data_IF_856748281469
#
_entry.id   IF_856748281469
#
_cell.length_a   1.000
_cell.length_b   1.000
_cell.length_c   1.000
_cell.angle_alpha   90.00
_cell.angle_beta   90.00
_cell.angle_gamma   90.00
#
_symmetry.space_group_name_H-M   'P 1'
#
loop_
_entity.id
_entity.type
_entity.pdbx_description
1 polymer ?
#
# COMPACT_ATOMS: atom_id res chain seq x y z
N UNK A 1 6.62 30.74 5.58
CA UNK A 1 6.87 30.83 4.08
C UNK A 1 6.31 29.73 3.52
N UNK A 2 6.31 28.65 4.47
CA UNK A 2 5.21 27.54 3.94
C UNK A 2 3.76 27.49 4.51
N UNK A 3 3.50 28.01 5.06
CA UNK A 3 2.03 28.24 5.68
C UNK A 3 1.43 27.01 6.85
N UNK A 4 2.71 26.01 7.39
CA UNK A 4 2.63 25.04 7.94
C UNK A 4 2.79 25.15 9.17
N UNK A 5 1.93 24.99 10.45
CA UNK A 5 1.82 25.04 11.68
C UNK A 5 2.91 23.76 12.54
N UNK A 6 3.68 24.63 13.23
CA UNK A 6 4.90 24.05 13.90
C UNK A 6 4.42 23.78 15.44
N UNK A 7 5.21 22.79 15.48
CA UNK A 7 4.78 22.41 17.32
C UNK A 7 4.41 20.64 17.71
N UNK A 8 4.66 20.72 19.16
CA UNK A 8 4.32 19.10 19.22
C UNK A 8 2.99 19.15 18.98
N UNK A 9 2.20 20.21 19.20
CA UNK A 9 0.58 19.69 18.75
C UNK A 9 0.22 18.95 17.65
N UNK A 10 1.03 19.86 16.54
CA UNK A 10 1.07 18.84 14.86
C UNK A 10 1.99 18.01 14.87
N UNK A 11 2.82 17.80 16.16
CA UNK A 11 3.87 16.87 15.69
C UNK A 11 5.08 16.93 14.67
N UNK A 12 5.16 18.18 14.50
CA UNK A 12 6.39 19.02 13.60
C UNK A 12 7.33 19.82 14.34
N UNK A 13 8.39 19.37 15.14
CA UNK A 13 8.99 20.02 15.93
C UNK A 13 10.54 20.95 15.29
N UNK A 14 10.72 22.15 15.43
CA UNK A 14 12.26 22.24 14.98
C UNK A 14 13.03 22.15 16.06
N UNK A 15 14.21 21.45 16.03
CA UNK A 15 15.35 21.35 17.34
C UNK A 15 16.09 22.29 17.20
N UNK A 16 16.19 22.72 15.65
CA UNK A 16 17.37 23.86 15.59
C UNK A 16 17.98 24.25 14.03
N UNK A 17 18.61 25.21 13.69
CA UNK A 17 19.14 25.55 12.20
C UNK A 17 20.63 24.29 12.11
N UNK A 18 21.16 24.37 12.91
CA UNK A 18 22.54 24.12 12.88
C UNK A 18 22.31 22.25 12.91
N UNK A 19 23.15 21.68 12.39
CA UNK A 19 23.43 20.15 12.09
C UNK A 19 23.11 19.30 13.77
N UNK A 20 24.03 20.04 14.57
CA UNK A 20 24.24 19.74 15.72
C UNK A 20 22.96 19.55 16.47
N UNK A 21 22.14 20.34 16.11
CA UNK A 21 20.43 20.01 16.57
C UNK A 21 20.07 18.96 16.13
N UNK A 22 19.99 18.11 15.22
CA UNK A 22 19.56 17.05 15.09
C UNK A 22 20.24 15.63 16.35
N UNK A 23 20.58 16.00 17.09
CA UNK A 23 21.10 15.28 18.72
C UNK A 23 20.04 15.46 19.44
N UNK A 24 19.35 16.33 19.13
CA UNK A 24 17.94 16.52 19.84
C UNK A 24 16.83 15.32 20.00
N UNK A 25 16.61 14.83 18.29
CA UNK A 25 15.60 14.03 17.77
C UNK A 25 16.33 12.38 18.85
N UNK A 26 17.64 12.27 18.59
CA UNK A 26 18.29 11.00 18.75
C UNK A 26 18.35 10.79 20.40
N UNK A 27 18.60 11.49 21.05
CA UNK A 27 18.54 11.89 22.45
C UNK A 27 16.80 11.84 22.86
N UNK A 28 15.95 12.29 22.63
CA UNK A 28 14.01 12.09 22.20
C UNK A 28 14.14 10.63 22.07
N UNK A 29 14.64 9.49 21.27
CA UNK A 29 15.00 8.52 21.13
C UNK A 29 15.19 7.63 21.89
N UNK A 30 16.49 7.68 22.57
CA UNK A 30 17.05 7.67 23.75
C UNK A 30 16.34 7.71 25.19
N UNK A 31 15.70 8.49 25.20
CA UNK A 31 15.27 8.78 26.46
C UNK A 31 13.80 7.96 26.35
N UNK A 32 13.02 7.41 25.38
CA UNK A 32 12.08 6.75 25.26
C UNK A 32 12.46 5.18 25.82
N UNK A 33 13.63 4.62 24.77
CA UNK A 33 14.12 3.60 25.35
C UNK A 33 13.94 3.44 27.06
N UNK A 34 14.52 4.71 27.80
CA UNK A 34 14.49 4.49 28.93
C UNK A 34 13.87 4.46 30.18
N UNK A 35 12.34 5.13 29.37
CA UNK A 35 11.08 5.74 29.63
C UNK A 35 10.39 4.41 29.84
N UNK A 36 10.21 4.02 28.39
CA UNK A 36 9.19 2.70 28.24
C UNK A 36 9.92 1.89 28.15
N UNK A 37 11.22 1.59 27.72
CA UNK A 37 11.68 0.27 27.31
C UNK A 37 12.23 -0.08 28.70
N UNK A 38 12.34 0.51 29.83
CA UNK A 38 13.02 0.17 31.09
C UNK A 38 14.76 -0.18 31.42
N UNK A 39 15.04 0.43 29.78
CA UNK A 39 16.72 0.18 29.81
C UNK A 39 17.30 1.06 30.87
N UNK A 40 18.29 0.61 31.21
CA UNK A 40 19.27 1.30 32.39
C UNK A 40 20.09 1.95 31.69
N UNK A 41 20.10 3.08 32.55
CA UNK A 41 21.18 3.69 31.88
C UNK A 41 22.91 3.55 32.09
N UNK A 42 23.19 3.73 31.19
CA UNK A 42 24.78 3.04 30.66
C UNK A 42 24.67 2.01 30.15
N UNK A 43 23.45 1.28 29.51
CA UNK A 43 22.96 0.10 28.92
C UNK A 43 23.39 0.18 27.23
N UNK A 44 23.89 0.87 26.68
CA UNK A 44 24.16 1.54 25.32
C UNK A 44 23.63 0.62 24.72
N UNK A 45 23.70 -0.86 24.28
CA UNK A 45 23.61 -1.53 23.31
C UNK A 45 22.14 -2.03 23.65
N UNK A 46 21.73 -1.98 24.53
CA UNK A 46 19.82 -2.26 25.00
C UNK A 46 19.33 -1.18 24.42
N UNK A 47 19.98 0.06 24.76
CA UNK A 47 19.29 1.22 24.13
C UNK A 47 19.01 1.31 22.43
N UNK A 48 20.19 0.95 21.89
CA UNK A 48 20.56 1.00 20.21
C UNK A 48 19.31 -0.40 20.21
N UNK A 49 19.58 -1.76 20.62
CA UNK A 49 18.47 -2.91 20.23
C UNK A 49 16.78 -2.13 20.14
N UNK A 50 16.49 -1.15 21.28
CA UNK A 50 15.05 -0.88 21.56
C UNK A 50 14.93 -0.34 20.28
N UNK A 51 15.81 0.82 19.97
CA UNK A 51 15.48 1.71 19.14
C UNK A 51 15.42 1.48 17.39
N UNK A 52 16.31 0.44 17.30
CA UNK A 52 16.36 -0.44 16.12
C UNK A 52 14.68 -1.13 15.88
N UNK A 53 13.90 -1.49 16.55
CA UNK A 53 12.99 -2.64 16.86
C UNK A 53 11.94 -1.86 17.23
N UNK A 54 11.93 -0.71 17.82
CA UNK A 54 10.62 -0.08 18.35
C UNK A 54 10.44 1.21 17.95
N UNK A 55 11.67 2.08 17.12
CA UNK A 55 10.99 3.32 17.42
C UNK A 55 11.41 3.42 16.01
N UNK A 56 10.39 3.71 14.92
CA UNK A 56 10.80 3.64 13.22
C UNK A 56 10.90 5.02 13.44
N UNK A 57 12.37 5.41 12.88
CA UNK A 57 12.44 7.08 12.54
C UNK A 57 13.39 6.45 11.56
N UNK A 58 13.48 7.39 10.61
CA UNK A 58 14.74 7.63 9.43
C UNK A 58 14.76 8.75 9.20
N UNK A 59 15.63 9.40 8.17
CA UNK A 59 16.17 10.64 8.62
C UNK A 59 16.27 10.96 7.09
N UNK A 60 15.65 12.21 6.38
CA UNK A 60 15.87 12.76 5.10
C UNK A 60 16.73 13.70 5.51
N UNK A 61 17.91 13.77 4.31
CA UNK A 61 19.05 14.85 4.38
C UNK A 61 18.83 15.19 2.72
N UNK A 62 18.32 16.86 3.16
CA UNK A 62 17.70 17.43 2.10
C UNK A 62 18.83 18.41 1.48
N UNK A 63 19.47 18.01 0.53
CA UNK A 63 20.16 19.69 -0.43
C UNK A 63 22.01 18.96 -0.32
N UNK A 64 22.78 20.21 -0.20
CA UNK A 64 24.14 19.66 -0.14
C UNK A 64 24.63 18.60 1.30
N UNK A 65 25.01 17.42 1.17
CA UNK A 65 25.50 16.96 2.49
C UNK A 65 27.06 16.97 2.79
N UNK A 66 27.58 17.52 3.51
CA UNK A 66 28.41 18.03 4.30
C UNK A 66 29.19 16.98 4.87
N UNK A 67 30.60 16.93 5.06
CA UNK A 67 31.12 16.05 6.27
C UNK A 67 30.46 16.00 7.26
N UNK A 68 30.08 17.59 8.05
CA UNK A 68 29.29 17.49 9.75
C UNK A 68 27.80 16.64 9.38
N UNK A 69 27.33 16.65 8.07
CA UNK A 69 25.96 15.74 7.89
C UNK A 69 26.35 14.32 7.90
N UNK A 70 27.50 13.97 6.76
CA UNK A 70 27.66 12.26 6.70
C UNK A 70 27.89 11.91 8.50
N UNK A 71 28.83 12.44 9.25
CA UNK A 71 29.07 12.27 10.32
C UNK A 71 28.05 12.30 11.49
N UNK A 72 26.98 13.31 11.43
CA UNK A 72 26.10 13.03 11.99
C UNK A 72 25.45 12.01 11.96
N UNK A 73 24.68 11.88 10.58
CA UNK A 73 23.65 10.57 9.93
C UNK A 73 24.48 9.37 10.13
N UNK A 74 25.78 9.25 9.99
CA UNK A 74 25.86 8.04 10.83
C UNK A 74 26.03 7.48 12.41
N UNK A 75 25.77 8.48 13.34
CA UNK A 75 25.21 8.87 14.07
C UNK A 75 24.05 7.93 14.36
N UNK A 76 23.09 8.65 13.66
CA UNK A 76 21.32 7.96 13.36
C UNK A 76 21.63 6.48 12.95
N UNK A 77 22.58 6.30 11.95
CA UNK A 77 22.66 4.68 11.61
C UNK A 77 22.36 3.44 12.63
N UNK A 78 23.73 3.68 13.22
CA UNK A 78 23.66 3.36 14.60
C UNK A 78 22.23 2.71 15.91
N UNK A 79 21.37 3.66 15.49
CA UNK A 79 20.00 3.58 16.16
C UNK A 79 19.05 2.73 15.20
N UNK A 80 19.96 2.18 14.34
CA UNK A 80 18.65 1.20 13.45
C UNK A 80 18.31 2.49 12.57
N UNK A 81 18.15 3.67 12.56
CA UNK A 81 17.48 5.13 11.59
C UNK A 81 18.48 4.69 10.33
N UNK A 82 17.67 4.46 8.99
CA UNK A 82 18.31 4.65 7.57
C UNK A 82 18.34 6.13 7.25
N UNK A 83 19.16 6.47 6.00
CA UNK A 83 19.05 7.94 5.63
C UNK A 83 18.72 7.87 4.39
N UNK A 84 17.98 8.60 3.99
CA UNK A 84 17.57 9.04 2.38
C UNK A 84 18.13 10.42 2.15
N UNK A 85 18.29 10.75 1.02
CA UNK A 85 18.91 11.42 0.64
C UNK A 85 18.52 11.89 -1.05
N UNK A 86 18.35 13.12 -1.17
CA UNK A 86 18.07 14.09 -2.47
C UNK A 86 19.57 14.12 -3.56
N UNK A 87 20.22 14.04 -2.86
CA UNK A 87 21.50 14.74 -3.43
C UNK A 87 22.07 13.31 -3.79
N UNK A 88 23.15 13.43 -4.84
CA UNK A 88 24.07 12.21 -4.91
C UNK A 88 25.37 11.68 -4.14
N UNK A 89 24.77 10.86 -3.77
CA UNK A 89 25.74 10.59 -2.33
C UNK A 89 26.17 9.41 -1.93
N UNK A 90 27.41 8.68 -1.88
CA UNK A 90 27.57 7.22 -1.66
C UNK A 90 26.52 6.26 -1.11
N UNK A 91 26.36 5.58 -1.43
CA UNK A 91 25.01 4.52 -1.09
C UNK A 91 25.79 3.45 0.47
N UNK A 92 25.06 3.38 1.16
CA UNK A 92 25.28 1.84 2.13
C UNK A 92 24.07 0.70 2.00
N UNK A 93 24.26 0.33 0.98
CA UNK A 93 23.32 -0.67 0.86
C UNK A 93 22.97 -1.99 1.47
N UNK A 94 24.06 -2.16 2.44
CA UNK A 94 24.10 -3.54 3.12
C UNK A 94 23.10 -3.19 4.51
N UNK A 95 22.67 -4.55 4.51
CA UNK A 95 21.96 -4.65 5.49
C UNK A 95 21.93 -5.04 6.88
N UNK A 96 21.67 -4.63 7.96
CA UNK A 96 21.89 -5.53 9.59
C UNK A 96 22.17 -4.52 10.76
N UNK A 97 22.69 -3.14 10.34
CA UNK A 97 22.35 -2.09 11.55
C UNK A 97 20.98 -1.79 11.64
N UNK A 98 20.28 -1.21 10.12
CA UNK A 98 19.01 -0.73 10.04
C UNK A 98 18.28 -2.12 9.62
N UNK A 99 16.87 -1.82 9.07
CA UNK A 99 16.13 -3.25 8.69
C UNK A 99 16.68 -3.46 7.02
N UNK A 100 16.66 -2.45 6.60
CA UNK A 100 17.06 -2.55 4.92
C UNK A 100 18.42 -1.68 4.56
N UNK A 101 18.86 -1.17 3.69
CA UNK A 101 19.03 0.13 3.30
C UNK A 101 19.76 0.71 4.57
N UNK A 102 21.08 1.00 4.86
CA UNK A 102 21.60 2.39 5.59
C UNK A 102 21.83 3.72 5.14
N UNK A 103 21.83 4.05 3.87
CA UNK A 103 22.12 5.22 3.31
C UNK A 103 21.10 5.01 1.81
N UNK A 104 20.83 5.77 1.33
CA UNK A 104 20.10 5.53 -0.15
C UNK A 104 20.13 6.96 -0.66
N UNK A 105 20.40 7.22 -1.70
CA UNK A 105 20.96 8.63 -2.50
C UNK A 105 20.14 8.83 -3.32
N UNK A 106 19.90 9.98 -4.24
CA UNK A 106 19.58 10.52 -5.57
C UNK A 106 18.01 10.40 -6.00
N UNK A 107 17.49 9.96 -4.56
CA UNK A 107 15.69 10.44 -4.39
C UNK A 107 14.94 11.49 -4.55
N UNK A 108 14.55 11.41 -5.96
CA UNK A 108 13.33 12.75 -5.84
C UNK A 108 12.49 13.10 -4.67
N UNK A 109 12.09 14.13 -4.98
CA UNK A 109 11.62 14.93 -3.16
C UNK A 109 9.79 14.46 -3.62
N UNK A 110 9.29 14.33 -4.55
CA UNK A 110 7.73 13.83 -4.76
C UNK A 110 8.21 12.09 -4.31
N UNK A 111 8.79 11.55 -4.36
CA UNK A 111 9.29 9.93 -3.72
C UNK A 111 9.62 9.88 -2.70
N UNK A 112 10.67 10.78 -1.69
CA UNK A 112 11.59 10.47 -0.87
C UNK A 112 10.79 10.41 0.15
N UNK A 113 9.22 10.20 0.46
CA UNK A 113 8.65 10.51 1.45
C UNK A 113 8.07 8.09 1.58
N UNK A 114 8.06 8.15 0.25
CA UNK A 114 7.34 6.76 0.04
C UNK A 114 8.40 6.09 0.40
N UNK A 115 9.82 6.42 -0.37
CA UNK A 115 11.18 5.92 -0.29
C UNK A 115 11.53 5.45 1.35
N UNK A 116 11.41 6.52 2.63
CA UNK A 116 11.86 6.81 3.63
C UNK A 116 11.28 5.71 4.40
N UNK A 117 9.43 5.65 4.00
CA UNK A 117 8.79 4.45 4.66
C UNK A 117 9.72 2.94 4.53
N UNK A 118 9.73 2.62 3.15
CA UNK A 118 10.18 1.90 2.45
C UNK A 118 11.20 0.99 3.28
N UNK A 119 12.59 1.76 3.45
CA UNK A 119 13.90 1.43 3.58
C UNK A 119 13.68 1.56 5.27
N UNK A 120 12.99 2.03 5.98
CA UNK A 120 12.50 2.15 6.94
C UNK A 120 11.71 0.41 7.37
N UNK A 121 10.72 0.19 6.71
CA UNK A 121 9.55 -0.51 6.60
C UNK A 121 9.01 -0.17 7.61
N UNK A 122 8.20 1.26 7.54
CA UNK A 122 6.99 1.39 8.40
C UNK A 122 5.55 0.98 7.52
N UNK A 123 5.12 0.75 8.29
CA UNK A 123 3.64 0.07 7.97
C UNK A 123 2.56 1.02 8.69
N UNK A 124 2.14 1.62 7.35
CA UNK A 124 1.40 3.19 7.51
C UNK A 124 -0.46 2.37 7.53
N UNK A 125 -0.65 2.37 9.04
CA UNK A 125 -2.30 1.73 8.72
C UNK A 125 -3.31 2.71 7.96
N UNK A 126 -4.12 2.37 6.81
CA UNK A 126 -4.90 2.97 6.54
C UNK A 126 -6.17 3.04 7.03
N UNK A 127 -6.17 4.49 8.10
CA UNK A 127 -7.79 4.36 9.11
C UNK A 127 -8.67 4.81 8.61
N UNK A 128 -8.76 5.29 7.34
CA UNK A 128 -10.40 5.66 6.46
C UNK A 128 -10.15 5.15 4.49
N UNK A 129 -10.78 4.31 4.66
CA UNK A 129 -10.66 3.96 3.02
C UNK A 129 -11.73 5.18 2.28
N UNK A 130 -11.04 5.70 1.36
CA UNK A 130 -11.56 6.94 0.79
C UNK A 130 -12.50 6.82 -0.40
N UNK A 131 -13.69 5.78 0.05
CA UNK A 131 -15.28 5.74 -0.87
C UNK A 131 -15.86 6.04 -0.15
N UNK A 132 -17.67 6.57 -0.85
CA UNK A 132 -18.65 6.68 -0.96
C UNK A 132 -19.33 5.93 0.14
N UNK A 133 -19.26 4.59 0.70
CA UNK A 133 -20.13 3.68 1.11
C UNK A 133 -19.34 3.16 2.20
N UNK A 134 -19.63 2.99 3.45
CA UNK A 134 -19.54 2.26 4.59
C UNK A 134 -18.83 0.71 4.09
N UNK A 135 -17.72 0.37 5.02
CA UNK A 135 -16.99 -0.51 4.63
C UNK A 135 -16.52 -1.29 6.07
N UNK A 136 -17.21 -2.70 6.11
CA UNK A 136 -17.04 -3.60 7.40
C UNK A 136 -16.99 -5.35 6.72
N UNK A 137 -16.78 -6.00 7.48
CA UNK A 137 -17.15 -7.51 7.56
C UNK A 137 -18.73 -7.52 8.05
N UNK A 138 -19.12 -6.88 8.48
CA UNK A 138 -20.69 -7.09 8.48
C UNK A 138 -21.79 -7.05 7.76
N UNK A 139 -20.75 -6.78 6.42
CA UNK A 139 -21.84 -6.34 5.13
C UNK A 139 -20.77 -7.65 3.99
N UNK A 140 -20.36 -8.56 4.29
CA UNK A 140 -20.23 -9.51 3.20
C UNK A 140 -20.80 -10.42 3.04
N UNK A 141 -22.20 -10.30 3.92
CA UNK A 141 -23.57 -11.70 3.58
C UNK A 141 -24.39 -10.08 2.74
N UNK A 142 -24.49 -9.28 2.50
CA UNK A 142 -25.46 -8.11 2.03
C UNK A 142 -25.70 -9.01 0.19
N UNK A 143 -27.19 -9.29 0.25
CA UNK A 143 -27.41 -9.75 -1.72
C UNK A 143 -28.36 -8.93 -2.43
N UNK A 144 -27.77 -8.44 -3.26
CA UNK A 144 -27.77 -7.37 -3.88
C UNK A 144 -29.05 -7.85 -4.89
N UNK A 145 -29.97 -8.00 -5.16
CA UNK A 145 -31.22 -8.54 -5.98
C UNK A 145 -31.27 -7.74 -7.23
N UNK A 146 -32.16 -7.86 -8.20
CA UNK A 146 -32.33 -7.60 -9.66
C UNK A 146 -32.67 -6.00 -9.59
N UNK A 147 -33.58 -6.03 -9.17
CA UNK A 147 -34.48 -4.73 -8.72
C UNK A 147 -34.16 -3.71 -8.01
N UNK A 148 -33.02 -4.25 -7.08
CA UNK A 148 -31.65 -3.12 -6.11
C UNK A 148 -30.70 -2.89 -6.66
N UNK A 149 -30.27 -3.57 -7.88
CA UNK A 149 -29.37 -3.66 -9.00
C UNK A 149 -29.37 -2.34 -9.63
N UNK A 150 -27.84 -1.28 -9.46
CA UNK A 150 -28.03 -0.39 -10.59
C UNK A 150 -26.84 -0.96 -11.44
N UNK A 151 -25.49 -1.81 -11.45
CA UNK A 151 -25.38 -2.71 -12.26
C UNK A 151 -24.56 -4.03 -12.62
N UNK A 152 -24.16 -4.79 -13.59
CA UNK A 152 -24.05 -6.42 -12.93
C UNK A 152 -22.32 -6.70 -14.22
N UNK A 153 -21.65 -7.02 -13.81
CA UNK A 153 -20.14 -7.40 -14.55
C UNK A 153 -19.86 -8.67 -13.53
N UNK A 154 -19.77 -9.65 -15.55
CA UNK A 154 -19.74 -11.21 -15.08
C UNK A 154 -20.65 -12.27 -15.28
N UNK A 155 -20.53 -13.34 -14.30
CA UNK A 155 -21.04 -14.39 -14.34
C UNK A 155 -21.59 -15.04 -15.93
N UNK A 156 -22.80 -15.05 -16.28
CA UNK A 156 -22.94 -15.78 -17.59
C UNK A 156 -23.66 -14.85 -18.44
N UNK A 157 -23.45 -13.68 -17.97
CA UNK A 157 -23.89 -12.32 -18.82
C UNK A 157 -22.55 -11.16 -19.41
N UNK A 158 -21.70 -11.21 -18.92
CA UNK A 158 -20.50 -10.70 -19.77
C UNK A 158 -19.39 -11.20 -19.42
N UNK A 159 -18.05 -10.72 -20.11
CA UNK A 159 -17.13 -11.21 -19.90
C UNK A 159 -16.51 -10.72 -18.66
N UNK A 160 -16.10 -11.03 -17.79
CA UNK A 160 -15.28 -10.90 -16.40
C UNK A 160 -14.21 -11.81 -15.98
N UNK A 161 -12.94 -11.15 -15.17
CA UNK A 161 -12.10 -11.97 -14.80
C UNK A 161 -11.82 -11.00 -13.32
N UNK A 162 -10.69 -11.63 -12.16
CA UNK A 162 -10.26 -11.01 -11.50
C UNK A 162 -8.44 -11.91 -11.47
N UNK A 163 -7.40 -11.15 -11.59
CA UNK A 163 -6.52 -11.67 -11.19
C UNK A 163 -5.13 -10.70 -10.65
N UNK A 164 -4.55 -11.32 -9.68
CA UNK A 164 -3.72 -10.66 -8.80
C UNK A 164 -2.21 -11.26 -9.29
N UNK A 165 -1.48 -10.41 -9.55
CA UNK A 165 -0.68 -10.62 -10.09
C UNK A 165 1.01 -9.94 -9.29
N UNK A 166 2.20 -10.53 -8.57
CA UNK A 166 3.20 -9.88 -8.43
C UNK A 166 4.20 -9.55 -9.24
N UNK A 167 4.31 -7.98 -9.11
CA UNK A 167 5.32 -7.47 -10.12
C UNK A 167 6.58 -6.71 -9.16
N UNK A 168 7.72 -6.54 -10.34
CA UNK A 168 8.95 -5.42 -9.57
C UNK A 168 7.99 -4.49 -8.92
N UNK A 169 8.86 -4.45 -7.43
CA UNK A 169 8.56 -2.37 -6.62
C UNK A 169 8.56 -1.45 -7.83
N UNK A 170 9.73 -1.31 -8.78
CA UNK A 170 10.25 -0.30 -9.09
C UNK A 170 8.48 -0.46 -10.56
N UNK A 171 7.89 -1.29 -11.10
CA UNK A 171 6.90 -1.35 -11.61
C UNK A 171 5.61 -1.19 -11.22
N UNK A 172 5.41 -1.19 -9.86
CA UNK A 172 4.19 -0.84 -9.11
C UNK A 172 4.63 0.33 -8.51
N UNK A 173 3.09 1.21 -8.75
CA UNK A 173 2.87 2.77 -8.08
C UNK A 173 2.23 2.88 -7.04
N UNK A 174 2.57 2.64 -5.38
CA UNK A 174 1.36 2.10 -4.63
C UNK A 174 -0.14 3.38 -4.75
N UNK A 175 -1.19 2.91 -4.73
CA UNK A 175 -2.25 3.28 -4.13
C UNK A 175 -2.53 3.80 -5.88
N UNK A 176 -1.95 3.86 -6.70
CA UNK A 176 -2.59 3.35 -8.30
C UNK A 176 -3.40 3.03 -8.49
N UNK A 177 -4.77 3.52 -8.93
CA UNK A 177 -6.02 2.78 -9.20
C UNK A 177 -6.17 3.27 -11.30
N UNK A 178 -6.98 2.74 -11.85
CA UNK A 178 -6.35 2.99 -13.19
C UNK A 178 -7.97 2.24 -13.46
N UNK A 179 -8.77 3.27 -14.61
CA UNK A 179 -9.96 2.61 -15.02
C UNK A 179 -10.26 2.77 -16.46
N UNK A 180 -9.73 1.72 -17.16
CA UNK A 180 -9.45 1.24 -18.51
C UNK A 180 -11.31 0.71 -19.63
N UNK A 181 -11.34 2.29 -19.94
CA UNK A 181 -13.05 1.64 -20.22
C UNK A 181 -14.22 2.98 -20.25
N UNK A 182 -15.52 2.28 -20.22
CA UNK A 182 -16.87 2.82 -19.15
C UNK A 182 -17.03 2.40 -18.23
N UNK A 183 -16.95 3.71 -17.20
CA UNK A 183 -17.55 4.03 -16.03
C UNK A 183 -18.75 3.45 -15.50
N UNK A 184 -19.05 2.91 -14.19
CA UNK A 184 -20.19 2.56 -13.83
C UNK A 184 -21.02 3.61 -13.82
N UNK A 185 -21.02 4.58 -13.56
CA UNK A 185 -22.02 6.15 -14.31
C UNK A 185 -22.44 6.18 -15.14
N UNK A 186 -21.70 5.62 -16.62
CA UNK A 186 -22.15 5.52 -17.95
C UNK A 186 -23.42 4.85 -18.35
N UNK A 187 -23.56 3.77 -17.39
CA UNK A 187 -24.89 3.43 -17.34
C UNK A 187 -26.02 3.52 -16.99
N UNK A 188 -27.62 3.29 -17.76
CA UNK A 188 -29.03 2.99 -16.96
C UNK A 188 -28.81 1.85 -15.95
N UNK A 189 -29.77 2.22 -15.07
CA UNK A 189 -30.39 1.36 -13.73
C UNK A 189 -30.67 -0.22 -15.03
N UNK A 190 -30.05 -1.02 -13.90
CA UNK A 190 -29.85 -2.60 -14.78
C UNK A 190 -28.93 -3.10 -15.78
N UNK A 191 -27.81 -2.02 -16.03
CA UNK A 191 -26.90 -1.92 -17.68
C UNK A 191 -26.12 -2.88 -17.22
N UNK A 192 -24.89 -3.57 -18.06
CA UNK A 192 -24.37 -4.90 -17.52
C UNK A 192 -22.42 -3.88 -18.55
N UNK A 193 -21.96 -4.60 -17.99
CA UNK A 193 -20.10 -4.26 -18.64
C UNK A 193 -19.26 -5.65 -18.53
N UNK A 194 -18.77 -5.65 -19.52
CA UNK A 194 -17.69 -6.62 -18.66
C UNK A 194 -16.50 -6.38 -17.73
N UNK A 195 -16.50 -6.95 -17.22
CA UNK A 195 -14.94 -6.41 -16.00
C UNK A 195 -14.01 -7.26 -15.82
N UNK A 196 -12.49 -6.71 -16.24
CA UNK A 196 -11.04 -7.29 -15.69
C UNK A 196 -10.46 -6.65 -14.44
N UNK A 197 -10.32 -7.05 -13.33
CA UNK A 197 -9.84 -6.93 -12.28
C UNK A 197 -8.09 -7.41 -12.44
N UNK A 198 -7.50 -6.35 -12.42
CA UNK A 198 -6.02 -6.92 -12.15
C UNK A 198 -5.31 -6.06 -11.01
N UNK A 199 -4.97 -6.76 -10.15
CA UNK A 199 -4.23 -6.45 -8.46
C UNK A 199 -2.77 -6.64 -8.98
N UNK A 200 -2.22 -5.47 -9.34
CA UNK A 200 -0.65 -5.90 -9.37
C UNK A 200 -0.15 -5.39 -7.60
N UNK A 201 0.80 -5.90 -7.03
CA UNK A 201 1.76 -6.52 -5.84
C UNK A 201 2.58 -6.19 -5.93
N UNK A 202 3.57 -5.68 -4.88
CA UNK A 202 5.15 -5.76 -5.19
C UNK A 202 5.56 -6.06 -3.80
N UNK A 203 6.03 -6.58 -2.92
CA UNK A 203 6.81 -6.48 -1.71
C UNK A 203 8.21 -7.44 -1.23
N UNK A 204 9.10 -6.69 -0.61
CA UNK A 204 10.12 -7.67 -0.31
C UNK A 204 9.99 -9.21 0.32
N UNK A 205 9.20 -9.61 0.95
CA UNK A 205 8.85 -10.85 1.18
C UNK A 205 7.31 -11.36 0.22
N UNK A 206 7.24 -10.72 -0.70
CA UNK A 206 6.04 -11.10 -1.94
C UNK A 206 6.38 -12.23 -2.54
N UNK A 207 5.66 -13.39 -2.97
CA UNK A 207 6.48 -14.61 -3.55
C UNK A 207 5.60 -15.12 -4.40
N UNK A 208 5.60 -15.32 -5.50
CA UNK A 208 4.01 -16.35 -7.05
C UNK A 208 3.74 -17.13 -6.17
N UNK A 209 4.07 -18.29 -5.00
CA UNK A 209 2.87 -19.10 -4.53
C UNK A 209 1.81 -18.54 -3.25
N UNK A 210 1.66 -16.88 -2.94
CA UNK A 210 0.50 -15.85 -2.61
C UNK A 210 0.07 -15.51 -3.10
N UNK A 211 -0.19 -15.33 -4.68
CA UNK A 211 -0.47 -14.69 -5.24
C UNK A 211 -1.81 -15.59 -5.18
N UNK A 212 -1.93 -16.68 -5.53
CA UNK A 212 -3.51 -17.49 -5.39
C UNK A 212 -4.34 -17.34 -4.16
N UNK A 213 -3.39 -16.95 -2.54
CA UNK A 213 -3.99 -16.80 -1.80
C UNK A 213 -4.68 -15.83 -1.49
N UNK A 214 -3.75 -14.66 -2.07
CA UNK A 214 -4.14 -13.17 -1.93
C UNK A 214 -5.59 -12.98 -2.88
N UNK A 215 -5.22 -13.76 -4.06
CA UNK A 215 -6.49 -13.57 -5.21
C UNK A 215 -7.96 -13.47 -4.44
N UNK A 216 -7.79 -14.85 -3.59
CA UNK A 216 -9.32 -15.23 -3.04
C UNK A 216 -9.57 -14.18 -1.98
N UNK A 217 -8.75 -13.38 -1.70
CA UNK A 217 -9.42 -12.30 -0.86
C UNK A 217 -9.83 -11.16 -1.66
N UNK A 218 -10.09 -11.08 -2.97
CA UNK A 218 -10.39 -9.97 -3.11
C UNK A 218 -12.63 -10.30 -3.18
N UNK A 219 -12.74 -11.00 -3.26
CA UNK A 219 -13.89 -11.70 -3.18
C UNK A 219 -15.07 -11.12 -1.53
N UNK A 220 -13.59 -11.74 -0.83
CA UNK A 220 -14.03 -10.89 0.85
C UNK A 220 -14.11 -9.36 0.44
N UNK A 221 -13.19 -8.28 0.15
CA UNK A 221 -12.97 -7.15 0.34
C UNK A 221 -14.10 -6.92 -0.43
N UNK A 222 -14.14 -6.92 -1.23
CA UNK A 222 -15.17 -6.79 -2.44
C UNK A 222 -16.55 -6.81 -1.50
N UNK A 223 -17.00 -8.09 -0.92
CA UNK A 223 -18.57 -8.12 -0.23
C UNK A 223 -18.10 -7.17 0.91
N UNK A 224 -17.56 -6.63 1.52
CA UNK A 224 -16.63 -5.82 2.70
C UNK A 224 -17.70 -4.36 2.71
N UNK A 225 -17.78 -4.11 1.17
CA UNK A 225 -18.07 -2.79 1.11
C UNK A 225 -19.73 -2.63 0.77
N UNK A 226 -20.46 -1.81 1.63
CA UNK A 226 -22.32 -1.68 1.55
C UNK A 226 -22.47 -1.24 0.22
N UNK A 227 -23.11 -2.20 -0.06
CA UNK A 227 -23.85 -1.92 -1.58
C UNK A 227 -23.06 -2.62 -2.31
N UNK A 228 -21.88 -3.40 -2.49
CA UNK A 228 -21.00 -4.26 -3.63
C UNK A 228 -21.26 -5.36 -3.03
N UNK A 229 -21.78 -6.47 -3.76
CA UNK A 229 -21.63 -7.81 -4.18
C UNK A 229 -20.64 -8.43 -4.99
N UNK A 230 -19.63 -9.84 -4.68
CA UNK A 230 -19.17 -10.13 -5.80
C UNK A 230 -19.25 -11.68 -5.56
N UNK A 231 -19.18 -12.47 -6.18
CA UNK A 231 -19.16 -13.93 -6.06
C UNK A 231 -18.72 -14.42 -7.24
N UNK A 232 -17.89 -16.10 -7.03
CA UNK A 232 -17.10 -16.66 -7.63
C UNK A 232 -15.43 -16.02 -7.14
N UNK A 233 -14.83 -16.41 -8.58
CA UNK A 233 -13.04 -16.15 -8.80
C UNK A 233 -12.83 -16.36 -9.77
N UNK A 234 -11.45 -15.41 -9.85
CA UNK A 234 -10.39 -15.79 -10.99
C UNK A 234 -11.55 -15.66 -12.70
N UNK A 235 -12.06 -16.08 -13.93
CA UNK A 235 -12.37 -16.22 -14.79
C UNK A 235 -14.09 -16.15 -14.52
N UNK A 236 -14.79 -16.55 -13.78
CA UNK A 236 -16.23 -16.92 -13.12
C UNK A 236 -16.68 -15.87 -12.35
N UNK A 237 -16.22 -14.42 -11.65
CA UNK A 237 -16.42 -14.10 -11.11
C UNK A 237 -17.44 -13.09 -11.35
N UNK A 238 -18.59 -13.08 -10.75
CA UNK A 238 -19.89 -12.03 -10.73
C UNK A 238 -19.88 -10.94 -10.18
N UNK A 239 -19.67 -9.62 -10.19
CA UNK A 239 -19.97 -8.15 -9.29
C UNK A 239 -21.10 -7.47 -9.62
N UNK A 240 -21.85 -7.25 -8.75
CA UNK A 240 -23.54 -6.42 -8.88
C UNK A 240 -23.04 -5.03 -8.12
N UNK A 241 -23.68 -3.84 -8.07
CA UNK A 241 -23.56 -2.72 -7.26
C UNK A 241 -24.76 -2.35 -7.25
N UNK A 242 -25.20 -1.85 -6.29
CA UNK A 242 -26.63 -1.42 -5.75
C UNK A 242 -27.09 -0.16 -6.11
N UNK A 243 -28.46 0.02 -6.09
CA UNK A 243 -28.81 1.38 -6.87
C UNK A 243 -28.50 2.44 -5.65
N UNK A 244 -28.27 1.84 -4.45
CA UNK A 244 -28.05 2.90 -2.90
C UNK A 244 -26.87 3.10 -2.78
N UNK A 245 -25.40 2.12 -3.92
CA UNK A 245 -23.77 2.60 -3.31
C UNK A 245 -24.22 3.58 -4.87
N UNK A 246 -24.37 2.93 -6.22
CA UNK A 246 -24.77 4.05 -7.10
C UNK A 246 -25.20 5.40 -6.88
N UNK A 247 -26.21 5.77 -5.84
CA UNK A 247 -26.71 7.20 -5.38
C UNK A 247 -25.39 8.02 -4.51
N UNK A 248 -25.26 6.79 -3.77
CA UNK A 248 -23.89 7.37 -2.90
C UNK A 248 -22.58 7.90 -3.83
N UNK A 249 -21.98 7.60 -4.92
CA UNK A 249 -21.17 8.13 -5.93
C UNK A 249 -20.61 6.90 -6.08
N UNK A 250 -20.64 5.33 -5.71
CA UNK A 250 -19.93 4.47 -6.00
C UNK A 250 -19.65 4.14 -7.57
N UNK A 251 -18.20 4.59 -7.86
CA UNK A 251 -17.82 4.61 -9.05
C UNK A 251 -16.75 2.95 -9.18
N UNK A 252 -16.21 2.48 -9.95
CA UNK A 252 -15.53 1.45 -10.56
C UNK A 252 -13.99 1.79 -9.62
N UNK A 253 -13.31 3.29 -9.99
CA UNK A 253 -11.96 3.44 -9.00
C UNK A 253 -12.36 3.42 -7.25
N UNK A 254 -13.73 3.13 -6.85
CA UNK A 254 -13.57 2.54 -5.48
C UNK A 254 -13.49 1.36 -5.28
N UNK A 255 -13.57 0.35 -6.42
CA UNK A 255 -13.24 -1.16 -6.08
C UNK A 255 -11.59 -0.91 -6.11
N UNK A 256 -11.06 -0.28 -6.30
CA UNK A 256 -9.07 -0.44 -6.86
C UNK A 256 -9.38 0.49 -5.31
N UNK A 257 -9.39 1.27 -4.87
CA UNK A 257 -9.34 1.91 -3.58
C UNK A 257 -9.73 1.28 -2.59
N UNK A 258 -10.88 0.21 -2.55
CA UNK A 258 -11.01 -0.58 -1.41
C UNK A 258 -10.05 -2.25 -1.16
N UNK A 259 -9.99 -2.50 -2.65
CA UNK A 259 -9.07 -3.18 -2.45
C UNK A 259 -7.27 -2.71 -2.27
N UNK A 260 -7.04 -2.05 -2.65
CA UNK A 260 -5.53 -1.26 -2.05
C UNK A 260 -5.69 -1.06 -0.79
N UNK A 261 -6.61 -0.76 -0.17
CA UNK A 261 -6.47 -0.91 1.29
C UNK A 261 -7.09 -1.50 2.01
N UNK A 262 -7.43 -2.80 1.97
CA UNK A 262 -7.40 -3.90 2.29
C UNK A 262 -6.59 -4.84 2.39
N UNK A 263 -6.01 -4.92 1.12
CA UNK A 263 -4.80 -5.66 0.89
C UNK A 263 -3.83 -5.07 1.97
N UNK A 264 -3.54 -3.67 1.86
CA UNK A 264 -2.33 -2.88 3.00
C UNK A 264 -2.80 -3.31 4.09
N UNK A 265 -4.04 -3.23 4.48
CA UNK A 265 -4.28 -3.17 6.07
C UNK A 265 -4.16 -4.88 6.87
N UNK A 266 -4.66 -6.00 5.86
CA UNK A 266 -4.42 -7.33 6.28
C UNK A 266 -3.26 -8.15 5.55
N UNK A 267 -2.47 -7.36 4.64
CA UNK A 267 -1.16 -8.30 4.14
C UNK A 267 0.16 -7.20 4.06
N UNK A 268 0.04 -6.17 4.65
CA UNK A 268 1.36 -5.20 5.25
C UNK A 268 2.89 -5.88 5.75
N UNK A 269 2.32 -7.22 6.24
CA UNK A 269 3.96 -7.92 6.23
C UNK A 269 4.30 -8.70 5.11
N UNK A 270 3.67 -8.71 4.25
CA UNK A 270 3.80 -9.14 2.75
C UNK A 270 4.18 -8.14 1.67
N UNK A 271 3.20 -7.18 1.60
CA UNK A 271 3.18 -6.35 0.56
C UNK A 271 3.44 -5.29 0.99
N UNK A 272 4.31 -4.40 -0.10
CA UNK A 272 4.97 -3.18 0.03
C UNK A 272 4.37 -1.96 -0.68
N UNK A 273 3.85 -2.45 -2.13
CA UNK A 273 3.48 -1.60 -2.78
C UNK A 273 1.86 -2.42 -3.37
N UNK A 274 0.70 -2.15 -3.73
CA UNK A 274 -0.92 -2.31 -3.96
C UNK A 274 -1.12 -1.45 -5.66
N UNK A 275 -1.02 -1.70 -6.70
CA UNK A 275 -1.62 -0.96 -7.96
C UNK A 275 -2.73 -2.00 -8.46
N UNK A 276 -3.74 -1.41 -8.74
CA UNK A 276 -5.25 -2.03 -9.20
C UNK A 276 -5.88 -1.14 -10.72
N UNK A 277 -5.87 -2.09 -11.35
CA UNK A 277 -6.29 -1.97 -12.54
C UNK A 277 -7.60 -2.47 -13.37
N UNK A 278 -9.18 -1.77 -13.98
CA UNK A 278 -9.91 -2.10 -14.21
C UNK A 278 -10.56 -2.02 -15.37
N UNK A 279 -11.12 -2.80 -15.92
CA UNK A 279 -11.14 -2.87 -17.92
C UNK A 279 -12.69 -3.01 -18.29
N UNK A 280 -13.06 -2.30 -18.30
CA UNK A 280 -14.81 -2.71 -19.36
C UNK A 280 -14.45 -1.88 -20.83
N UNK A 281 -14.01 -2.20 -21.14
CA UNK A 281 -13.79 -2.30 -22.87
C UNK A 281 -13.78 -3.84 -23.16
N UNK A 282 -14.75 -4.47 -23.71
CA UNK A 282 -14.92 -6.03 -24.07
C UNK A 282 -14.06 -6.63 -24.15
N UNK A 283 -13.09 -5.91 -25.76
CA UNK A 283 -12.10 -6.33 -26.31
C UNK A 283 -11.09 -6.26 -25.48
N UNK A 284 -10.51 -5.49 -24.87
CA UNK A 284 -9.75 -5.57 -23.84
C UNK A 284 -9.48 -6.74 -22.45
N UNK A 285 -10.86 -6.67 -22.00
CA UNK A 285 -11.21 -7.36 -21.16
C UNK A 285 -10.98 -9.11 -21.45
N UNK A 286 -11.83 -9.71 -22.95
CA UNK A 286 -11.41 -11.25 -23.46
C UNK A 286 -10.01 -11.38 -23.74
N UNK A 287 -9.11 -10.43 -24.21
CA UNK A 287 -7.85 -10.64 -24.68
C UNK A 287 -7.24 -10.92 -23.39
N UNK A 288 -6.95 -10.10 -22.77
CA UNK A 288 -6.68 -9.88 -20.77
C UNK A 288 -6.84 -11.37 -19.87
N UNK A 289 -8.44 -11.96 -20.36
CA UNK A 289 -8.99 -13.16 -19.96
C UNK A 289 -8.12 -14.11 -20.00
N UNK A 290 -7.82 -14.44 -21.76
CA UNK A 290 -7.23 -15.21 -22.10
C UNK A 290 -5.68 -15.47 -21.48
N UNK A 291 -5.40 -14.24 -21.30
CA UNK A 291 -3.85 -14.32 -20.60
C UNK A 291 -3.83 -14.89 -18.76
N UNK A 292 -4.92 -14.33 -18.23
CA UNK A 292 -4.94 -14.96 -16.85
C UNK A 292 -5.24 -16.54 -16.49
N UNK A 293 -6.17 -17.29 -17.89
CA UNK A 293 -6.56 -18.37 -18.26
C UNK A 293 -5.36 -19.37 -17.82
N UNK A 294 -4.20 -18.82 -19.10
CA UNK A 294 -2.89 -19.53 -19.40
C UNK A 294 -2.28 -19.49 -17.61
N UNK A 295 -2.38 -18.13 -17.28
CA UNK A 295 -1.69 -18.71 -15.67
C UNK A 295 -2.54 -19.08 -14.44
N UNK A 296 -3.87 -19.04 -14.61
CA UNK A 296 -4.45 -19.73 -13.62
C UNK A 296 -4.20 -21.51 -13.75
N UNK A 297 -4.06 -21.96 -15.45
CA UNK A 297 -4.12 -23.13 -15.73
C UNK A 297 -2.38 -23.47 -15.49
N UNK A 298 -1.26 -22.17 -15.37
CA UNK A 298 -0.03 -23.06 -15.06
C UNK A 298 -0.30 -22.89 -13.22
N UNK A 299 -0.76 -22.03 -12.55
CA UNK A 299 -1.28 -22.36 -11.48
C UNK A 299 -1.38 -23.70 -10.60
N UNK A 300 -2.63 -24.19 -11.50
CA UNK A 300 -3.10 -25.69 -11.10
C UNK A 300 -2.39 -26.72 -11.36
N UNK A 301 -1.66 -26.47 -12.33
CA UNK A 301 -0.96 -27.64 -12.72
C UNK A 301 0.40 -27.69 -11.51
N UNK A 302 1.02 -26.85 -10.73
CA UNK A 302 1.64 -26.56 -9.51
C UNK A 302 1.56 -27.29 -8.49
N UNK A 303 -0.40 -27.40 -8.15
CA UNK A 303 -0.59 -27.59 -6.93
C UNK A 303 -1.07 -29.21 -7.24
N UNK A 304 -0.94 -29.69 -8.50
CA UNK A 304 -1.15 -31.67 -9.11
C UNK A 304 0.38 -32.21 -8.81
#
# INVERSE_FOLDING_TARGET
EGGVQLGWETRLVPFGREITSAIYALGFASRAALSFGGVQAGDFRHNLLYNKNRIFAFVMALGEVTDEWYATAAGAINYGFPVIADSDIPEILPTGVCTYEHVVSNIPHDQIVEKSIEVRGLKVKITEIPIPVSVSPAFEGERIRKEEMHCEFGGQRTPAFEWLRMRDISEVEDAGVEVLGPDSDSLEPGGKLPLGIIVEVAGRKMQRDFEPVLERHIHTFMNEAQGLWHMGQRDINWVRISNNAAKAGFKLEHIGKLLHAKFHDEYSSILDKVQVKLFTDQKQVEELRKQAQAVYAERDARLE
#
